data_IF_918504086582
#
_entry.id   IF_918504086582
#
_cell.length_a   1.000
_cell.length_b   1.000
_cell.length_c   1.000
_cell.angle_alpha   90.00
_cell.angle_beta   90.00
_cell.angle_gamma   90.00
#
_symmetry.space_group_name_H-M   'P 1'
#
loop_
_entity.id
_entity.type
_entity.pdbx_description
1 polymer ?
#
# COMPACT_ATOMS: atom_id res chain seq x y z
N UNK A 1 -14.82 2.28 21.27
CA UNK A 1 -14.28 2.53 20.57
C UNK A 1 -13.11 1.06 20.15
N UNK A 2 -12.81 0.64 21.11
CA UNK A 2 -12.32 -1.19 20.42
C UNK A 2 -12.54 -1.97 19.85
N UNK A 3 -13.84 -1.95 19.97
CA UNK A 3 -15.18 -3.24 19.32
C UNK A 3 -15.10 -2.50 17.84
N UNK A 4 -15.59 -1.18 17.38
CA UNK A 4 -15.55 -0.89 16.19
C UNK A 4 -14.17 -1.05 15.42
N UNK A 5 -13.18 -0.70 16.44
CA UNK A 5 -11.75 -1.54 15.21
C UNK A 5 -11.41 -2.13 15.34
N UNK A 6 -11.83 -3.39 15.84
CA UNK A 6 -11.82 -5.03 15.70
C UNK A 6 -12.84 -5.04 14.69
N UNK A 7 -13.94 -4.43 14.68
CA UNK A 7 -14.88 -5.05 13.18
C UNK A 7 -14.43 -4.33 12.18
N UNK A 8 -13.74 -2.80 11.90
CA UNK A 8 -12.96 -2.66 10.74
C UNK A 8 -11.63 -3.44 10.28
N UNK A 9 -10.83 -3.84 11.25
CA UNK A 9 -10.02 -4.91 10.80
C UNK A 9 -10.29 -5.90 10.61
N UNK A 10 -11.16 -6.58 10.82
CA UNK A 10 -12.18 -7.94 10.78
C UNK A 10 -12.36 -8.12 9.14
N UNK A 11 -13.42 -6.41 8.96
CA UNK A 11 -13.96 -6.37 7.85
C UNK A 11 -12.56 -6.16 6.19
N UNK A 12 -11.28 -5.30 6.72
CA UNK A 12 -10.33 -5.15 6.06
C UNK A 12 -9.49 -6.30 5.48
N UNK A 13 -9.43 -7.64 6.72
CA UNK A 13 -8.68 -8.74 6.82
C UNK A 13 -9.40 -9.81 5.95
N UNK A 14 -11.15 -9.79 5.66
CA UNK A 14 -11.56 -10.42 5.35
C UNK A 14 -11.86 -10.11 3.59
N UNK A 15 -12.14 -9.22 3.05
CA UNK A 15 -11.96 -8.54 1.94
C UNK A 15 -10.13 -8.95 1.70
N UNK A 16 -9.64 -8.69 1.93
CA UNK A 16 -8.14 -9.05 1.47
C UNK A 16 -8.18 -10.70 1.65
N UNK A 17 -8.26 -11.40 2.57
CA UNK A 17 -8.75 -12.77 2.11
C UNK A 17 -9.46 -13.48 0.82
N UNK A 18 -10.64 -12.32 0.07
CA UNK A 18 -10.97 -13.04 -1.01
C UNK A 18 -9.93 -12.53 -2.17
N UNK A 19 -9.45 -11.23 -2.02
CA UNK A 19 -8.16 -10.79 -2.82
C UNK A 19 -7.62 -11.98 -3.45
N UNK A 20 -7.02 -12.86 -2.25
CA UNK A 20 -6.41 -13.29 -1.98
C UNK A 20 -6.80 -14.83 -3.01
N UNK A 21 -8.27 -15.12 -2.30
CA UNK A 21 -8.65 -16.48 -3.14
C UNK A 21 -8.90 -16.11 -4.84
N UNK A 22 -9.29 -14.69 -5.27
CA UNK A 22 -9.42 -14.63 -6.43
C UNK A 22 -7.78 -14.66 -7.18
N UNK A 23 -6.98 -14.15 -6.34
CA UNK A 23 -5.49 -14.07 -7.05
C UNK A 23 -4.94 -15.21 -7.34
N UNK A 24 -5.13 -16.27 -5.98
CA UNK A 24 -4.57 -18.02 -6.23
C UNK A 24 -5.80 -18.19 -7.62
N UNK A 25 -6.61 -18.04 -7.86
CA UNK A 25 -7.56 -18.61 -8.64
C UNK A 25 -7.06 -18.63 -9.92
N UNK A 26 -6.56 -17.30 -10.22
CA UNK A 26 -6.02 -16.87 -11.51
C UNK A 26 -4.62 -16.85 -11.71
N UNK A 27 -3.66 -17.43 -10.67
CA UNK A 27 -2.29 -17.42 -10.82
C UNK A 27 -1.95 -15.74 -10.79
N UNK A 28 -1.92 -15.37 -9.80
CA UNK A 28 -2.20 -13.72 -10.25
C UNK A 28 -0.52 -14.04 -8.96
N UNK A 29 0.53 -13.18 -9.30
CA UNK A 29 1.37 -13.03 -8.43
C UNK A 29 1.79 -11.54 -8.15
N UNK A 30 2.15 -10.78 -7.27
CA UNK A 30 3.34 -9.73 -7.56
C UNK A 30 4.43 -9.97 -7.51
N UNK A 31 5.16 -11.23 -7.67
CA UNK A 31 6.03 -11.51 -7.92
C UNK A 31 6.81 -11.33 -8.87
N UNK A 32 7.55 -10.97 -9.88
CA UNK A 32 8.00 -10.78 -10.92
C UNK A 32 6.51 -10.22 -11.90
N UNK A 33 5.64 -9.40 -10.83
CA UNK A 33 5.07 -8.57 -11.93
C UNK A 33 5.53 -7.36 -12.76
N UNK A 34 4.63 -7.46 -13.72
CA UNK A 34 5.73 -6.42 -14.66
C UNK A 34 4.62 -5.07 -14.13
N UNK A 35 3.32 -5.63 -14.17
CA UNK A 35 2.31 -4.18 -13.94
C UNK A 35 1.95 -4.34 -12.69
N UNK A 36 3.13 -3.80 -11.77
CA UNK A 36 2.26 -3.62 -10.36
C UNK A 36 1.61 -2.45 -10.02
N UNK A 37 0.78 -3.20 -9.23
CA UNK A 37 -0.47 -1.96 -8.77
C UNK A 37 0.03 -0.71 -8.30
N UNK A 38 1.31 -0.88 -7.17
CA UNK A 38 2.43 -0.21 -6.46
C UNK A 38 3.05 1.55 -7.47
N UNK A 39 2.55 0.92 -9.01
CA UNK A 39 3.29 2.19 -9.78
C UNK A 39 1.72 2.58 -9.96
N UNK A 40 0.97 2.45 -9.51
CA UNK A 40 -0.72 3.64 -9.66
C UNK A 40 -0.58 4.21 -7.96
N UNK A 41 -0.90 5.88 -8.56
CA UNK A 41 -1.92 6.58 -7.21
C UNK A 41 -2.83 5.61 -6.86
N UNK A 42 -3.09 5.38 -5.59
CA UNK A 42 -4.10 4.90 -4.52
C UNK A 42 -4.91 6.28 -3.72
N UNK A 43 -5.76 6.18 -4.24
CA UNK A 43 -6.51 7.54 -3.37
C UNK A 43 -7.27 6.65 -2.24
N UNK A 44 -7.52 7.32 -0.77
CA UNK A 44 -8.08 6.90 0.20
C UNK A 44 -9.60 8.08 -0.25
N UNK A 45 -10.31 7.25 -0.22
CA UNK A 45 -11.80 8.31 -0.48
C UNK A 45 -13.15 8.37 0.78
N UNK A 46 -12.35 7.27 2.02
CA UNK A 46 -12.60 7.15 2.90
C UNK A 46 -12.34 7.46 4.16
N UNK A 47 -12.63 8.10 5.40
CA UNK A 47 -11.75 8.00 6.55
C UNK A 47 -11.39 6.75 7.09
N UNK A 48 -12.12 5.96 6.93
CA UNK A 48 -12.17 4.45 7.23
C UNK A 48 -10.68 3.53 6.71
N UNK A 49 -10.98 3.76 5.06
CA UNK A 49 -9.41 3.67 4.34
C UNK A 49 -7.98 4.60 5.17
N UNK A 50 -8.43 5.39 5.24
CA UNK A 50 -7.36 6.44 5.91
C UNK A 50 -6.48 5.84 6.92
N UNK A 51 -7.39 5.61 7.99
CA UNK A 51 -7.18 5.53 9.10
C UNK A 51 -7.05 3.99 9.00
N UNK A 52 -7.33 2.20 8.33
CA UNK A 52 -7.04 1.60 8.02
C UNK A 52 -5.30 1.89 7.72
N UNK A 53 -4.65 2.62 6.60
CA UNK A 53 -3.35 2.82 6.49
C UNK A 53 -2.62 2.99 7.31
N UNK A 54 -2.95 3.97 8.21
CA UNK A 54 -2.53 5.36 9.46
C UNK A 54 -2.56 3.34 10.43
N UNK A 55 -3.01 3.19 10.65
CA UNK A 55 -3.09 1.76 11.54
C UNK A 55 -2.31 0.85 11.13
N UNK A 56 -1.74 0.01 10.30
CA UNK A 56 -1.32 -1.31 9.50
C UNK A 56 0.53 -0.12 9.69
N UNK A 57 0.61 1.18 9.31
CA UNK A 57 1.66 1.51 9.56
C UNK A 57 2.39 1.78 10.82
N UNK A 58 1.13 1.90 12.16
CA UNK A 58 1.46 2.15 13.23
C UNK A 58 2.15 0.48 13.79
N UNK A 59 1.33 -0.44 13.27
CA UNK A 59 1.98 -1.80 13.83
C UNK A 59 3.40 -2.51 13.07
N UNK A 60 4.04 -1.49 12.31
CA UNK A 60 5.05 -2.13 11.81
C UNK A 60 6.27 -1.79 12.73
N UNK A 61 7.09 -2.63 12.68
CA UNK A 61 8.63 -2.41 13.17
C UNK A 61 9.06 -1.34 12.59
N UNK A 62 10.41 -1.05 13.27
CA UNK A 62 11.01 0.77 13.16
C UNK A 62 11.80 0.28 12.06
N UNK A 63 12.32 -0.76 11.75
CA UNK A 63 13.23 -0.43 9.96
C UNK A 63 11.92 -0.16 9.19
N UNK A 64 11.06 -0.84 9.28
CA UNK A 64 10.22 -0.85 8.01
C UNK A 64 9.82 0.53 7.73
N UNK A 65 9.41 1.16 8.85
CA UNK A 65 8.83 2.39 9.31
C UNK A 65 10.08 3.46 8.45
N UNK A 66 11.21 3.42 8.95
CA UNK A 66 12.44 4.24 8.39
C UNK A 66 12.53 4.10 7.22
N UNK A 67 12.66 2.72 6.62
CA UNK A 67 12.46 2.87 5.15
C UNK A 67 11.56 3.38 4.29
N UNK A 68 9.89 2.79 4.96
CA UNK A 68 9.33 3.98 4.10
C UNK A 68 9.30 5.35 4.09
N UNK A 69 9.71 6.18 4.99
CA UNK A 69 10.23 7.09 5.32
C UNK A 69 11.34 7.79 4.56
N UNK A 70 11.79 6.87 4.31
CA UNK A 70 12.83 7.11 3.15
C UNK A 70 12.73 7.11 1.73
N UNK A 71 11.72 6.05 1.46
CA UNK A 71 10.88 6.05 0.00
C UNK A 71 10.50 7.12 -0.24
N UNK A 72 9.67 7.66 1.10
CA UNK A 72 8.79 9.07 0.74
C UNK A 72 9.14 9.98 0.60
N UNK A 73 10.41 10.66 0.97
CA UNK A 73 11.33 11.69 0.76
C UNK A 73 11.50 11.58 -0.57
N UNK A 74 12.24 10.61 -1.08
CA UNK A 74 12.81 10.21 -2.71
C UNK A 74 11.31 10.10 -3.42
N UNK A 75 10.24 9.67 -3.10
CA UNK A 75 9.21 9.73 -3.95
C UNK A 75 8.67 11.32 -4.78
N UNK A 76 8.46 11.76 -2.76
CA UNK A 76 8.24 13.59 -3.31
C UNK A 76 9.29 14.32 -3.66
N UNK A 77 10.38 14.20 -3.73
CA UNK A 77 11.24 15.03 -4.54
C UNK A 77 11.78 14.16 -5.80
N UNK A 78 11.17 13.34 -6.46
CA UNK A 78 10.65 12.53 -7.73
C UNK A 78 9.55 13.59 -8.40
N UNK A 79 8.57 13.54 -7.68
CA UNK A 79 7.63 13.96 -7.92
C UNK A 79 7.13 15.25 -8.32
N UNK A 80 8.19 16.43 -7.60
CA UNK A 80 8.36 17.92 -7.43
C UNK A 80 9.05 18.20 -8.81
N UNK A 81 9.94 17.26 -9.16
CA UNK A 81 11.09 17.45 -10.54
C UNK A 81 10.41 16.74 -11.67
N UNK A 82 8.78 16.34 -11.48
CA UNK A 82 8.26 15.62 -12.70
C UNK A 82 7.80 16.72 -13.20
N UNK A 83 8.10 16.52 -14.64
CA UNK A 83 7.54 17.60 -16.15
C UNK A 83 6.02 17.87 -16.20
N UNK A 84 5.79 16.61 -15.89
CA UNK A 84 3.77 16.80 -16.25
C UNK A 84 3.76 15.85 -17.53
N UNK A 85 4.58 15.59 -18.52
CA UNK A 85 4.08 14.99 -19.81
C UNK A 85 4.01 13.93 -20.13
N UNK A 86 3.63 12.75 -18.88
CA UNK A 86 3.59 11.74 -18.84
C UNK A 86 2.64 11.54 -17.76
N UNK A 87 1.85 10.06 -17.51
CA UNK A 87 1.54 9.84 -16.18
C UNK A 87 3.20 9.32 -15.01
N UNK A 88 3.06 10.33 -14.36
CA UNK A 88 4.08 10.02 -13.23
C UNK A 88 4.31 8.58 -12.69
N UNK A 89 5.01 7.99 -12.66
CA UNK A 89 5.14 6.50 -12.38
C UNK A 89 6.63 6.33 -11.70
N UNK A 90 6.09 5.67 -10.31
CA UNK A 90 7.04 5.43 -9.17
C UNK A 90 6.56 3.82 -8.28
N UNK A 91 6.81 3.31 -7.48
CA UNK A 91 6.97 2.59 -6.64
C UNK A 91 5.96 3.83 -5.35
N UNK A 92 4.87 3.02 -4.84
CA UNK A 92 4.23 3.68 -3.51
C UNK A 92 5.61 3.64 -2.81
N UNK A 93 5.83 4.12 -1.86
CA UNK A 93 6.95 4.27 -0.53
C UNK A 93 6.80 3.00 0.30
N UNK A 94 5.58 2.63 0.64
CA UNK A 94 5.40 1.34 1.22
C UNK A 94 5.73 -0.52 0.78
N UNK A 95 5.88 0.20 -0.37
CA UNK A 95 6.41 -0.76 -1.42
C UNK A 95 7.76 -1.43 -1.01
N UNK A 96 8.27 -2.77 -0.86
CA UNK A 96 9.55 -3.39 -0.81
C UNK A 96 9.24 -4.82 -1.70
N UNK A 97 10.15 -5.17 -2.38
CA UNK A 97 10.15 -5.94 -3.40
C UNK A 97 9.32 -6.20 -4.39
N UNK A 98 8.48 -5.78 -4.39
CA UNK A 98 7.01 -5.70 -5.24
C UNK A 98 6.20 -5.79 -4.54
N UNK A 99 5.95 -6.06 -3.09
CA UNK A 99 5.36 -6.14 -1.68
C UNK A 99 4.80 -4.94 -0.89
N UNK A 100 3.64 -5.09 -0.64
CA UNK A 100 3.07 -4.03 0.18
C UNK A 100 3.91 -4.31 1.69
N UNK A 101 4.47 -3.25 2.44
CA UNK A 101 4.68 -3.54 3.89
C UNK A 101 3.56 -3.31 4.73
N UNK A 102 2.24 -3.02 4.71
CA UNK A 102 1.35 -2.59 5.15
C UNK A 102 0.35 -3.41 5.40
N UNK A 103 -0.02 -3.40 3.71
CA UNK A 103 -1.07 -4.80 3.81
C UNK A 103 -0.33 -6.40 3.42
#
# INVERSE_FOLDING_TARGET
>A
MKDILNSIEKLYKEVEDEFEKIGRYYDFSCFGCTSNCCTTLFYHYTFVEEFILQYGLSKLENDKKLLILENSRKYLLSKESYNGKEKFKMMCPANKDGLCMIY
#
